data_IF_134015543611
#
_entry.id   IF_134015543611
#
_cell.length_a   1.000
_cell.length_b   1.000
_cell.length_c   1.000
_cell.angle_alpha   90.00
_cell.angle_beta   90.00
_cell.angle_gamma   90.00
#
_symmetry.space_group_name_H-M   'P 1'
#
loop_
_entity.id
_entity.type
_entity.pdbx_description
1 polymer ?
#
# COMPACT_ATOMS: atom_id res chain seq x y z
N UNK A 1 -8.29 -9.39 -0.50
CA UNK A 1 -6.75 -9.78 -1.43
C UNK A 1 -7.46 -10.33 -2.34
N UNK A 2 -6.92 -9.60 -3.37
CA UNK A 2 -8.05 -9.82 -4.94
C UNK A 2 -7.24 -10.82 -5.46
N UNK A 3 -6.31 -11.54 -5.36
CA UNK A 3 -5.57 -12.52 -5.68
C UNK A 3 -4.92 -13.83 -4.95
N UNK A 4 -5.62 -15.43 -5.58
CA UNK A 4 -5.43 -16.35 -5.02
C UNK A 4 -3.75 -16.38 -5.13
N UNK A 5 -3.17 -16.51 -6.55
CA UNK A 5 -2.31 -17.08 -6.56
C UNK A 5 -1.08 -15.95 -7.07
N UNK A 6 0.57 -16.15 -7.29
CA UNK A 6 1.16 -15.09 -8.27
C UNK A 6 0.90 -15.00 -9.58
N UNK A 7 0.45 -16.39 -10.33
CA UNK A 7 0.07 -16.21 -11.61
C UNK A 7 -1.56 -15.77 -12.02
N UNK A 8 -2.13 -15.70 -11.18
CA UNK A 8 -3.33 -14.53 -11.29
C UNK A 8 -2.98 -13.05 -11.20
N UNK A 9 -2.30 -12.83 -10.04
CA UNK A 9 -1.66 -11.70 -10.02
C UNK A 9 -0.59 -11.36 -11.42
N UNK A 10 0.38 -12.05 -12.38
CA UNK A 10 1.12 -11.70 -13.14
C UNK A 10 0.05 -11.99 -13.89
N UNK A 11 -0.92 -12.12 -14.45
CA UNK A 11 -1.72 -11.92 -15.63
C UNK A 11 -2.35 -10.55 -15.50
N UNK A 12 -3.35 -10.19 -14.39
CA UNK A 12 -3.58 -9.18 -13.93
C UNK A 12 -2.81 -7.93 -14.44
N UNK A 13 -1.51 -7.90 -14.08
CA UNK A 13 -0.20 -7.01 -14.17
C UNK A 13 0.48 -6.69 -15.30
N UNK A 14 -0.31 -7.93 -16.26
CA UNK A 14 0.52 -7.83 -17.61
C UNK A 14 1.92 -8.12 -17.60
N UNK A 15 2.62 -8.46 -16.01
CA UNK A 15 3.70 -9.18 -16.09
C UNK A 15 3.97 -10.83 -16.52
N UNK A 16 5.62 -11.44 -16.73
CA UNK A 16 5.90 -12.03 -16.28
C UNK A 16 6.09 -12.90 -14.29
N UNK A 17 5.21 -13.78 -14.10
CA UNK A 17 5.63 -14.84 -12.52
C UNK A 17 6.59 -14.54 -12.09
N UNK A 18 7.84 -14.71 -12.96
CA UNK A 18 9.67 -14.73 -12.46
C UNK A 18 9.85 -13.64 -11.91
N UNK A 19 9.46 -12.19 -12.98
CA UNK A 19 9.42 -10.52 -12.28
C UNK A 19 9.19 -10.34 -11.23
N UNK A 20 7.78 -10.71 -10.40
CA UNK A 20 7.07 -10.89 -9.55
C UNK A 20 7.77 -10.97 -8.48
N UNK A 21 8.06 -12.60 -8.44
CA UNK A 21 8.93 -13.49 -7.38
C UNK A 21 10.44 -12.53 -7.50
N UNK A 22 11.22 -12.01 -8.45
CA UNK A 22 12.54 -11.04 -8.35
C UNK A 22 12.20 -9.97 -7.66
N UNK A 23 11.06 -9.38 -8.03
CA UNK A 23 10.36 -8.41 -6.73
C UNK A 23 10.51 -8.23 -5.95
N UNK A 24 9.57 -9.26 -5.39
CA UNK A 24 9.15 -9.65 -4.06
C UNK A 24 10.59 -10.11 -2.74
N UNK A 25 11.39 -10.72 -3.61
CA UNK A 25 12.52 -11.60 -3.86
C UNK A 25 13.50 -10.32 -3.23
N UNK A 26 13.67 -9.21 -3.97
CA UNK A 26 14.71 -7.80 -3.79
C UNK A 26 13.73 -7.01 -2.36
N UNK A 27 12.32 -6.83 -2.41
CA UNK A 27 11.57 -5.82 -1.38
C UNK A 27 12.01 -7.43 0.38
N UNK A 28 12.03 -8.07 -0.22
CA UNK A 28 11.96 -8.98 1.45
C UNK A 28 13.74 -8.29 1.85
N UNK A 29 14.45 -8.51 0.97
CA UNK A 29 15.88 -8.35 1.27
C UNK A 29 16.15 -7.14 1.92
N UNK A 30 15.77 -6.11 0.91
CA UNK A 30 16.32 -4.47 1.11
C UNK A 30 15.17 -4.11 2.46
N UNK A 31 13.81 -4.92 2.90
CA UNK A 31 13.67 -4.89 4.33
C UNK A 31 13.97 -6.05 5.72
N UNK A 32 14.83 -6.99 4.86
CA UNK A 32 15.60 -7.93 6.39
C UNK A 32 14.51 -8.89 6.66
N UNK A 33 12.73 -8.74 5.85
CA UNK A 33 11.68 -9.73 6.82
C UNK A 33 11.25 -10.16 5.78
N UNK A 34 10.74 -11.35 5.72
CA UNK A 34 9.64 -12.44 5.08
C UNK A 34 8.44 -11.22 5.18
N UNK A 35 7.51 -11.63 3.41
CA UNK A 35 6.78 -10.23 3.52
C UNK A 35 5.40 -11.75 3.23
N UNK A 36 5.86 -12.71 2.61
CA UNK A 36 5.14 -13.61 2.23
C UNK A 36 5.30 -15.07 3.09
N UNK A 37 4.63 -16.02 3.58
CA UNK A 37 4.72 -17.63 3.87
C UNK A 37 4.74 -18.15 2.42
N UNK A 38 5.68 -19.06 2.27
CA UNK A 38 6.10 -19.51 1.02
C UNK A 38 4.81 -20.66 0.74
N UNK A 39 4.38 -20.71 -0.02
CA UNK A 39 3.05 -21.91 -0.58
C UNK A 39 3.88 -22.79 -0.80
N UNK A 40 2.67 -24.28 -0.50
CA UNK A 40 3.28 -25.36 -0.91
C UNK A 40 2.22 -25.05 -2.29
N UNK A 41 2.31 -26.55 -3.09
CA UNK A 41 2.07 -27.03 -4.41
C UNK A 41 0.41 -26.70 -4.10
N UNK A 42 -0.67 -26.01 -4.55
CA UNK A 42 -2.07 -25.81 -4.67
C UNK A 42 -2.50 -25.12 -3.67
N UNK A 43 -1.80 -24.09 -2.39
CA UNK A 43 -1.66 -22.75 -1.56
C UNK A 43 -1.81 -21.88 -2.05
N UNK A 44 -2.82 -20.57 -1.75
CA UNK A 44 -2.78 -19.57 -1.98
C UNK A 44 -1.57 -18.87 -1.22
N UNK A 45 -1.09 -17.57 -1.32
CA UNK A 45 -0.24 -16.68 -1.02
C UNK A 45 -0.76 -16.43 -0.19
N UNK A 46 -0.13 -16.02 1.49
CA UNK A 46 -0.77 -15.68 2.70
C UNK A 46 0.34 -14.68 2.86
N UNK A 47 -0.07 -13.70 3.56
CA UNK A 47 1.31 -12.51 4.15
C UNK A 47 1.19 -13.02 5.63
N UNK A 48 2.69 -12.74 6.00
CA UNK A 48 3.29 -12.53 6.88
C UNK A 48 2.77 -11.03 7.95
N UNK A 49 3.11 -11.31 9.02
CA UNK A 49 2.51 -10.12 10.16
C UNK A 49 3.35 -8.95 9.34
N UNK A 50 3.97 -8.91 9.11
CA UNK A 50 5.30 -7.67 8.52
C UNK A 50 4.44 -7.38 6.64
N UNK A 51 4.28 -8.85 6.26
CA UNK A 51 3.74 -8.49 4.84
C UNK A 51 1.75 -7.63 5.14
N UNK A 52 1.63 -8.10 6.36
CA UNK A 52 0.66 -7.19 6.41
C UNK A 52 0.50 -5.56 6.47
N UNK A 53 1.45 -5.81 7.65
CA UNK A 53 1.62 -3.90 7.68
C UNK A 53 2.01 -3.21 6.72
N UNK A 54 2.78 -3.59 5.87
CA UNK A 54 3.11 -2.66 4.55
C UNK A 54 1.99 -2.78 3.52
N UNK A 55 1.10 -4.00 3.36
CA UNK A 55 0.29 -3.82 2.23
C UNK A 55 -1.22 -2.43 3.45
N UNK A 56 -1.15 -2.43 4.67
CA UNK A 56 -2.09 -1.33 5.73
C UNK A 56 -1.24 0.14 5.16
N UNK A 57 0.04 -0.03 5.26
CA UNK A 57 0.59 1.46 4.94
C UNK A 57 0.59 1.79 3.59
N UNK A 58 0.66 0.95 2.45
CA UNK A 58 0.83 1.38 1.33
C UNK A 58 -0.96 1.63 1.09
N UNK A 59 -1.82 1.12 1.33
CA UNK A 59 -3.39 1.47 1.49
C UNK A 59 -3.64 2.91 2.27
N UNK A 60 -3.23 2.99 3.08
CA UNK A 60 -3.06 4.21 3.94
C UNK A 60 -2.39 5.42 3.07
N UNK A 61 -1.21 5.19 2.32
CA UNK A 61 -0.64 6.37 1.60
C UNK A 61 -1.49 6.47 0.10
N UNK A 62 -2.14 5.80 -0.20
CA UNK A 62 -3.12 5.84 -1.47
C UNK A 62 -4.32 6.46 -1.35
N UNK A 63 -4.81 6.69 0.08
CA UNK A 63 -5.88 7.67 0.82
C UNK A 63 -5.34 8.90 1.04
N UNK A 64 -3.79 9.28 1.22
CA UNK A 64 -3.34 10.04 1.22
C UNK A 64 -2.79 11.14 -0.07
N UNK A 65 -4.32 11.66 -0.73
CA UNK A 65 -4.32 12.47 -1.61
C UNK A 65 -4.37 13.84 -0.79
N UNK A 66 -3.72 14.66 -1.09
CA UNK A 66 -4.25 15.90 0.08
C UNK A 66 -5.19 16.50 -1.04
N UNK A 67 -6.07 16.97 -0.44
CA UNK A 67 -7.03 17.35 -1.25
C UNK A 67 -8.05 18.13 0.32
N UNK A 68 -7.43 19.55 0.83
CA UNK A 68 -8.13 20.39 1.62
C UNK A 68 -7.81 20.27 2.88
N UNK A 69 -6.69 20.72 3.34
CA UNK A 69 -6.47 21.52 4.68
C UNK A 69 -6.57 22.92 4.63
N UNK A 70 -8.21 23.20 4.49
CA UNK A 70 -8.69 24.34 4.78
C UNK A 70 -7.60 25.14 6.04
N UNK A 71 -6.92 25.79 5.72
CA UNK A 71 -6.00 26.68 6.25
C UNK A 71 -6.98 27.84 7.22
N UNK A 72 -8.01 27.17 8.56
CA UNK A 72 -8.34 27.95 9.34
C UNK A 72 -7.32 28.55 10.22
N UNK A 73 -6.79 29.70 9.02
CA UNK A 73 -6.29 31.01 9.29
C UNK A 73 -7.11 31.68 10.31
N UNK A 74 -6.81 31.95 11.74
CA UNK A 74 -7.72 32.23 12.53
C UNK A 74 -7.50 33.98 12.68
N UNK A 75 -7.53 34.77 11.55
CA UNK A 75 -7.94 35.89 11.65
C UNK A 75 -9.34 36.50 11.83
N UNK A 76 -9.68 36.53 13.14
CA UNK A 76 -11.41 37.69 13.36
C UNK A 76 -11.48 38.35 12.40
N UNK A 77 -12.79 38.22 12.10
CA UNK A 77 -12.98 39.74 10.74
C UNK A 77 -12.99 40.84 11.69
N UNK A 78 -12.21 41.86 11.12
CA UNK A 78 -12.06 43.23 11.62
C UNK A 78 -13.63 43.97 11.87
N UNK A 79 -14.27 44.04 13.16
CA UNK A 79 -14.90 45.13 13.40
C UNK A 79 -15.57 46.24 12.56
N UNK A 80 -16.11 45.81 11.45
CA UNK A 80 -16.91 46.91 11.04
C UNK A 80 -17.69 48.11 11.64
N UNK A 81 -17.38 48.53 12.57
CA UNK A 81 -18.24 49.76 13.60
C UNK A 81 -18.26 50.94 12.09
N UNK A 82 -19.43 51.18 11.17
CA UNK A 82 -19.56 52.61 10.63
C UNK A 82 -20.98 52.95 11.36
N UNK A 83 -20.94 54.51 10.99
CA UNK A 83 -21.10 55.39 11.95
C UNK A 83 -23.00 55.51 11.89
#
# INVERSE_FOLDING_TARGET
>A
MEHRTLAEASRQLGTARSVLYTQFAALERDLGVQLYIRPRRGESFRPTKAGQAVMDALTDSEGARPGGNTIETGIPPASRQNP
#
